data_IF_097343111918
#
_entry.id   IF_097343111918
#
_cell.length_a   1.000
_cell.length_b   1.000
_cell.length_c   1.000
_cell.angle_alpha   90.00
_cell.angle_beta   90.00
_cell.angle_gamma   90.00
#
_symmetry.space_group_name_H-M   'P 1'
#
loop_
_entity.id
_entity.type
_entity.pdbx_description
1 polymer ?
#
# COMPACT_ATOMS: atom_id res chain seq x y z
N UNK A 1 -35.84 -12.39 77.83
CA UNK A 1 -36.46 -12.69 76.91
C UNK A 1 -36.80 -11.56 76.17
N UNK A 2 -37.01 -10.38 75.94
CA UNK A 2 -37.18 -9.43 74.80
C UNK A 2 -36.08 -8.80 74.28
N UNK A 3 -34.47 -9.20 74.70
CA UNK A 3 -33.40 -8.90 73.90
C UNK A 3 -32.78 -10.05 72.61
N UNK A 4 -32.48 -11.13 73.26
CA UNK A 4 -32.99 -12.07 72.34
C UNK A 4 -33.71 -12.56 71.25
N UNK A 5 -35.10 -11.83 71.28
CA UNK A 5 -36.02 -12.14 70.22
C UNK A 5 -35.58 -10.60 69.25
N UNK A 6 -35.73 -10.01 69.62
CA UNK A 6 -35.44 -8.54 69.05
C UNK A 6 -33.91 -8.67 68.36
N UNK A 7 -32.72 -9.30 68.89
CA UNK A 7 -31.27 -9.73 68.17
C UNK A 7 -32.07 -10.55 66.76
N UNK A 8 -32.57 -11.60 67.27
CA UNK A 8 -33.26 -12.68 65.81
C UNK A 8 -34.08 -11.99 64.75
N UNK A 9 -35.17 -10.93 65.07
CA UNK A 9 -35.87 -10.36 64.41
C UNK A 9 -34.80 -9.32 63.27
N UNK A 10 -34.08 -8.63 64.06
CA UNK A 10 -32.96 -7.99 63.42
C UNK A 10 -32.48 -8.48 61.83
N UNK A 11 -31.64 -9.99 62.76
CA UNK A 11 -30.73 -10.75 61.80
C UNK A 11 -31.51 -11.14 61.21
N UNK A 12 -32.69 -11.79 60.76
CA UNK A 12 -34.17 -12.08 59.73
C UNK A 12 -34.07 -10.94 59.34
N UNK A 13 -34.48 -9.40 59.17
CA UNK A 13 -34.46 -8.80 58.53
C UNK A 13 -33.30 -8.12 57.80
N UNK A 14 -32.07 -8.09 57.98
CA UNK A 14 -30.75 -7.94 57.53
C UNK A 14 -30.83 -9.15 56.45
N UNK A 15 -30.64 -9.85 56.95
CA UNK A 15 -30.47 -11.53 56.24
C UNK A 15 -31.94 -10.71 54.79
N UNK A 16 -33.07 -10.56 54.93
CA UNK A 16 -33.89 -10.28 53.85
C UNK A 16 -33.35 -9.42 53.07
N UNK A 17 -33.14 -8.08 53.66
CA UNK A 17 -32.66 -7.15 52.93
C UNK A 17 -31.60 -7.75 52.18
N UNK A 18 -30.15 -7.99 52.75
CA UNK A 18 -29.34 -8.73 52.17
C UNK A 18 -29.26 -9.69 50.62
N UNK A 19 -30.53 -10.43 51.10
CA UNK A 19 -30.55 -11.43 49.49
C UNK A 19 -31.67 -10.60 49.12
N UNK A 20 -32.16 -9.68 49.13
CA UNK A 20 -33.16 -8.59 47.56
C UNK A 20 -31.68 -8.15 47.20
N UNK A 21 -31.29 -7.30 48.07
CA UNK A 21 -30.27 -7.14 47.61
C UNK A 21 -28.91 -7.49 46.89
N UNK A 22 -28.47 -8.27 46.73
CA UNK A 22 -28.14 -9.42 45.92
C UNK A 22 -28.80 -10.08 44.84
N UNK A 23 -29.86 -10.49 45.28
CA UNK A 23 -30.82 -10.58 43.62
C UNK A 23 -30.64 -9.31 42.66
N UNK A 24 -31.08 -8.60 43.34
CA UNK A 24 -31.41 -7.21 42.48
C UNK A 24 -30.25 -6.86 41.47
N UNK A 25 -28.65 -6.82 42.46
CA UNK A 25 -27.46 -6.69 41.90
C UNK A 25 -27.06 -7.88 40.94
N UNK A 26 -27.38 -9.23 41.28
CA UNK A 26 -27.15 -9.98 40.09
C UNK A 26 -28.40 -9.68 39.25
N UNK A 27 -29.26 -9.13 38.51
CA UNK A 27 -30.32 -9.03 37.61
C UNK A 27 -29.54 -7.80 36.83
N UNK A 28 -29.11 -6.95 38.10
CA UNK A 28 -28.37 -5.82 37.50
C UNK A 28 -27.15 -6.06 36.36
N UNK A 29 -26.34 -6.86 37.56
CA UNK A 29 -25.07 -7.40 36.46
C UNK A 29 -25.31 -8.04 35.47
N UNK A 30 -26.40 -8.89 35.40
CA UNK A 30 -26.68 -9.56 34.14
C UNK A 30 -27.22 -8.76 32.95
N UNK A 31 -27.67 -8.10 33.41
CA UNK A 31 -28.97 -7.08 32.22
C UNK A 31 -27.24 -5.97 31.77
N UNK A 32 -26.36 -5.57 32.43
CA UNK A 32 -25.38 -4.86 31.90
C UNK A 32 -24.14 -5.70 30.92
N UNK A 33 -23.99 -6.87 31.46
CA UNK A 33 -23.50 -8.43 30.63
C UNK A 33 -23.93 -8.17 29.75
N UNK A 34 -25.51 -8.31 28.98
CA UNK A 34 -26.10 -8.59 27.43
C UNK A 34 -25.83 -7.23 27.01
N UNK A 35 -25.70 -5.70 27.87
CA UNK A 35 -26.05 -4.70 26.88
C UNK A 35 -24.31 -4.00 26.78
N UNK A 36 -23.30 -4.75 27.30
CA UNK A 36 -22.02 -4.66 27.12
C UNK A 36 -21.43 -5.70 25.95
N UNK A 37 -21.87 -6.81 26.33
CA UNK A 37 -21.88 -7.62 24.79
C UNK A 37 -22.20 -7.04 23.69
N UNK A 38 -23.66 -6.50 23.55
CA UNK A 38 -24.67 -6.40 22.12
C UNK A 38 -23.73 -4.57 22.48
N UNK A 39 -23.15 -3.47 22.96
CA UNK A 39 -22.39 -2.53 22.52
C UNK A 39 -21.21 -2.67 21.71
N UNK A 40 -19.96 -4.20 22.13
CA UNK A 40 -19.12 -4.65 22.11
C UNK A 40 -19.18 -4.88 20.36
N UNK A 41 -20.55 -5.56 20.66
CA UNK A 41 -20.86 -6.52 19.21
C UNK A 41 -21.35 -5.10 18.04
N UNK A 42 -22.12 -4.21 18.18
CA UNK A 42 -22.33 -3.03 17.29
C UNK A 42 -20.76 -2.14 17.18
N UNK A 43 -20.02 -2.44 17.87
CA UNK A 43 -18.84 -1.42 17.71
C UNK A 43 -18.19 -2.01 16.47
N UNK A 44 -17.74 -3.17 16.95
CA UNK A 44 -17.33 -4.36 16.22
C UNK A 44 -17.27 -4.51 14.93
N UNK A 45 -18.95 -4.69 14.69
CA UNK A 45 -19.59 -4.48 12.94
C UNK A 45 -19.43 -3.24 12.72
N UNK A 46 -19.51 -2.14 12.79
CA UNK A 46 -19.72 -0.92 12.45
C UNK A 46 -17.94 -0.84 12.14
N UNK A 47 -16.61 -0.87 12.91
CA UNK A 47 -15.37 -0.68 12.39
C UNK A 47 -15.34 -1.76 11.63
N UNK A 48 -15.54 -3.04 10.81
CA UNK A 48 -15.74 -4.38 10.72
C UNK A 48 -16.20 -3.57 9.06
N UNK A 49 -17.47 -3.37 9.14
CA UNK A 49 -17.98 -2.42 7.88
C UNK A 49 -17.61 -1.11 7.38
N UNK A 50 -16.74 0.01 8.39
CA UNK A 50 -16.37 0.92 7.74
C UNK A 50 -15.08 1.42 7.85
N UNK A 51 -14.31 -0.10 7.87
CA UNK A 51 -12.49 0.37 8.06
C UNK A 51 -11.88 1.50 6.94
N UNK A 52 -11.70 2.25 7.25
CA UNK A 52 -11.54 3.14 5.65
C UNK A 52 -9.92 2.82 5.29
N UNK A 53 -9.30 1.73 5.82
CA UNK A 53 -8.10 1.26 4.76
C UNK A 53 -8.46 0.32 4.06
N UNK A 54 -9.66 -0.59 4.22
CA UNK A 54 -10.24 -1.45 3.15
C UNK A 54 -10.98 -0.86 2.31
N UNK A 55 -11.46 0.21 2.51
CA UNK A 55 -12.53 0.71 1.14
C UNK A 55 -11.99 0.74 -0.10
N UNK A 56 -10.45 1.16 -0.47
CA UNK A 56 -10.27 1.25 -1.92
C UNK A 56 -9.09 1.16 -2.06
N UNK A 57 -9.23 -0.33 -2.97
CA UNK A 57 -7.45 -0.80 -3.65
C UNK A 57 -6.84 0.09 -4.19
N UNK A 58 -5.52 -0.25 -4.10
CA UNK A 58 -4.44 0.34 -4.99
C UNK A 58 -3.75 -0.92 -5.99
N UNK A 59 -3.55 -0.47 -7.54
CA UNK A 59 -3.32 -0.88 -8.42
C UNK A 59 -1.92 -0.68 -8.87
N UNK A 60 -0.77 -1.10 -8.97
CA UNK A 60 0.19 0.05 -9.55
C UNK A 60 1.03 -1.08 -10.30
N UNK A 61 0.80 -0.89 -11.68
CA UNK A 61 1.28 -1.05 -12.96
C UNK A 61 2.61 -0.56 -13.13
N UNK A 62 3.95 -0.98 -13.57
CA UNK A 62 5.19 -0.86 -13.60
C UNK A 62 5.27 -1.55 -14.96
N UNK A 63 5.42 -0.58 -16.41
CA UNK A 63 6.08 -1.29 -17.85
C UNK A 63 7.30 -1.27 -17.71
N UNK A 64 7.98 -1.79 -17.60
CA UNK A 64 9.75 -2.38 -17.58
C UNK A 64 9.97 -2.38 -18.70
N UNK A 65 11.19 -0.88 -18.67
CA UNK A 65 11.80 -0.01 -19.98
C UNK A 65 10.93 0.37 -21.32
N UNK A 66 9.79 0.78 -20.29
CA UNK A 66 9.30 1.49 -21.73
C UNK A 66 9.91 2.69 -21.92
N UNK A 67 10.13 2.96 -23.18
CA UNK A 67 10.66 4.45 -23.67
C UNK A 67 9.69 5.46 -23.97
N UNK A 68 10.24 6.68 -23.06
CA UNK A 68 9.55 7.69 -23.74
C UNK A 68 8.55 7.95 -24.80
N UNK A 69 9.71 7.82 -26.23
CA UNK A 69 9.20 7.87 -27.69
C UNK A 69 8.34 7.18 -28.23
N UNK A 70 8.50 5.77 -27.68
CA UNK A 70 7.41 4.65 -28.07
C UNK A 70 5.98 4.54 -26.96
N UNK A 71 6.49 5.22 -26.05
CA UNK A 71 5.44 4.90 -25.26
C UNK A 71 4.47 6.55 -25.50
N UNK A 72 3.85 7.50 -24.44
CA UNK A 72 3.51 8.20 -23.83
C UNK A 72 4.03 9.60 -25.03
N UNK A 73 5.47 10.13 -25.77
CA UNK A 73 5.34 10.72 -26.69
C UNK A 73 5.61 10.49 -28.10
N UNK A 74 4.60 8.98 -28.04
CA UNK A 74 3.64 8.60 -29.33
C UNK A 74 2.69 8.24 -29.27
N UNK A 75 2.23 9.25 -28.13
CA UNK A 75 0.90 9.27 -28.13
C UNK A 75 -0.17 7.61 -28.34
N UNK A 76 -1.47 7.57 -29.29
CA UNK A 76 -1.94 6.37 -29.29
C UNK A 76 -1.21 5.63 -30.24
N UNK A 77 0.26 6.24 -30.96
CA UNK A 77 0.46 5.30 -31.84
C UNK A 77 1.10 3.40 -31.80
N UNK A 78 1.51 3.28 -30.31
CA UNK A 78 1.91 1.78 -29.82
C UNK A 78 0.95 1.98 -28.96
N UNK A 79 0.81 2.20 -27.70
CA UNK A 79 0.02 2.24 -26.93
C UNK A 79 -1.87 2.83 -27.16
N UNK A 80 -2.64 2.54 -27.90
CA UNK A 80 -3.38 3.04 -27.95
C UNK A 80 -4.50 2.93 -27.06
N UNK A 81 -4.59 1.57 -26.45
CA UNK A 81 -5.91 1.37 -25.20
C UNK A 81 -5.55 2.49 -23.88
N UNK A 82 -4.34 2.58 -23.49
CA UNK A 82 -3.77 3.36 -22.35
C UNK A 82 -3.88 4.64 -22.30
N UNK A 83 -3.43 5.22 -24.28
CA UNK A 83 -3.85 6.17 -24.71
C UNK A 83 -5.36 7.06 -24.45
N UNK A 84 -6.27 6.38 -25.20
CA UNK A 84 -7.78 6.93 -26.07
C UNK A 84 -8.14 6.27 -25.01
N UNK A 85 -8.09 5.19 -23.92
CA UNK A 85 -9.57 4.41 -23.50
C UNK A 85 -9.12 4.55 -21.52
N UNK A 86 -7.95 4.63 -21.34
CA UNK A 86 -7.35 5.18 -20.00
C UNK A 86 -7.16 6.36 -19.40
N UNK A 87 -5.92 6.84 -20.18
CA UNK A 87 -5.58 8.19 -20.26
C UNK A 87 -7.02 9.18 -19.90
N UNK A 88 -7.79 9.62 -20.87
CA UNK A 88 -9.60 10.19 -20.27
C UNK A 88 -9.85 10.11 -18.68
N UNK A 89 -9.51 9.14 -18.40
CA UNK A 89 -10.35 8.61 -17.24
C UNK A 89 -9.54 9.04 -16.24
N UNK A 90 -8.55 9.53 -15.87
CA UNK A 90 -7.76 10.11 -15.02
C UNK A 90 -6.87 11.46 -15.30
N UNK A 91 -5.60 11.33 -14.11
CA UNK A 91 -4.60 12.03 -14.34
C UNK A 91 -3.49 11.78 -14.71
N UNK A 92 -2.74 12.38 -16.03
CA UNK A 92 -1.77 12.00 -16.92
C UNK A 92 -0.60 13.08 -16.39
N UNK A 93 0.56 12.48 -15.54
CA UNK A 93 1.77 13.63 -15.19
C UNK A 93 2.62 13.07 -16.97
N UNK A 94 3.18 14.47 -17.50
CA UNK A 94 4.09 14.17 -18.62
C UNK A 94 5.56 14.60 -18.43
N UNK A 95 5.42 14.95 -17.32
CA UNK A 95 6.63 15.99 -16.85
C UNK A 95 7.36 15.02 -15.92
N UNK A 96 7.51 13.89 -15.66
CA UNK A 96 7.83 12.93 -14.53
C UNK A 96 9.37 12.09 -14.70
N UNK A 97 10.22 11.89 -13.87
CA UNK A 97 11.20 11.74 -14.45
C UNK A 97 12.11 11.03 -13.14
N UNK A 98 12.37 9.42 -14.19
CA UNK A 98 13.31 8.80 -12.89
C UNK A 98 14.36 9.32 -12.46
N UNK A 99 15.10 9.69 -10.65
CA UNK A 99 15.86 10.31 -10.10
C UNK A 99 17.12 9.47 -9.71
N UNK A 100 16.42 8.05 -9.38
CA UNK A 100 17.61 6.91 -8.97
C UNK A 100 18.18 6.52 -10.08
N UNK A 101 18.90 5.90 -9.96
CA UNK A 101 19.86 4.41 -11.14
C UNK A 101 18.73 3.91 -11.45
N UNK A 102 18.59 4.58 -13.48
CA UNK A 102 17.95 3.72 -14.60
C UNK A 102 17.78 2.32 -13.56
N UNK A 103 18.19 1.79 -12.91
CA UNK A 103 17.93 0.52 -12.95
C UNK A 103 17.07 -0.28 -12.06
N UNK A 104 16.34 -1.56 -12.67
CA UNK A 104 14.77 -2.06 -12.14
C UNK A 104 14.92 -1.76 -10.56
N UNK A 105 15.53 -3.08 -10.16
CA UNK A 105 15.46 -3.02 -7.95
C UNK A 105 15.42 -1.40 -7.73
N UNK A 106 16.45 -0.75 -8.20
CA UNK A 106 16.70 0.52 -7.34
C UNK A 106 15.47 1.84 -7.73
N UNK A 107 14.85 1.56 -9.21
CA UNK A 107 13.81 2.51 -8.83
C UNK A 107 12.59 1.86 -8.20
N UNK A 108 12.48 0.64 -8.18
CA UNK A 108 10.96 0.05 -8.10
C UNK A 108 11.11 0.24 -6.32
N UNK A 109 12.20 -0.06 -5.95
CA UNK A 109 12.59 0.39 -4.19
C UNK A 109 12.36 1.52 -4.04
N UNK A 110 12.43 2.74 -4.76
CA UNK A 110 12.53 4.00 -4.86
C UNK A 110 11.03 4.34 -4.92
N UNK A 111 9.93 3.76 -5.77
CA UNK A 111 8.80 3.80 -6.19
C UNK A 111 8.05 3.65 -5.19
N UNK A 112 8.65 2.63 -4.34
CA UNK A 112 7.95 1.72 -2.75
C UNK A 112 8.18 2.66 -1.58
N UNK A 113 9.15 3.20 -1.51
CA UNK A 113 9.66 3.84 -0.17
C UNK A 113 9.31 5.42 -0.22
N UNK A 114 8.81 5.88 -1.54
CA UNK A 114 9.51 7.17 -1.71
C UNK A 114 10.97 7.99 -1.28
N UNK A 115 11.94 6.93 -1.48
CA UNK A 115 13.24 7.43 -1.25
C UNK A 115 14.32 6.69 -2.18
N UNK A 116 14.91 7.75 -3.09
CA UNK A 116 16.39 6.99 -3.69
C UNK A 116 16.85 5.81 -2.99
N UNK A 117 17.39 4.60 -3.26
CA UNK A 117 17.63 3.21 -2.33
C UNK A 117 18.40 2.38 -3.62
N UNK A 118 19.78 2.62 -3.23
CA UNK A 118 20.52 1.91 -4.45
C UNK A 118 20.79 0.40 -4.21
N UNK A 119 19.89 -0.32 -4.51
CA UNK A 119 20.00 -2.02 -4.44
C UNK A 119 20.27 -2.26 -5.71
N UNK A 120 21.34 -3.77 -5.72
CA UNK A 120 21.64 -4.45 -6.35
C UNK A 120 20.93 -4.54 -7.10
N UNK A 121 20.47 -5.26 -8.88
CA UNK A 121 20.13 -5.46 -9.63
C UNK A 121 19.94 -7.07 -9.63
N UNK A 122 19.62 -7.87 -8.73
CA UNK A 122 19.85 -9.39 -8.41
C UNK A 122 18.18 -9.90 -8.19
N UNK A 123 18.17 -8.78 -7.30
CA UNK A 123 16.43 -8.93 -6.76
C UNK A 123 16.76 -9.96 -4.83
N UNK A 124 17.72 -9.97 -4.50
CA UNK A 124 18.30 -10.60 -3.37
C UNK A 124 18.19 -9.53 -2.21
N UNK A 125 17.94 -8.47 -2.52
CA UNK A 125 18.02 -7.26 -1.25
C UNK A 125 16.65 -6.69 -1.42
N UNK A 126 16.08 -6.58 -0.05
CA UNK A 126 15.06 -5.53 0.03
C UNK A 126 15.43 -4.09 0.20
N UNK A 127 13.67 -3.25 -0.03
CA UNK A 127 14.15 -2.14 -0.12
C UNK A 127 14.78 -1.62 1.45
N UNK A 128 15.79 -0.45 1.70
CA UNK A 128 16.91 -0.18 2.98
C UNK A 128 15.12 0.71 3.55
N UNK A 129 14.19 1.40 3.41
CA UNK A 129 13.64 1.51 4.14
C UNK A 129 11.95 0.96 4.15
N UNK A 130 10.72 1.07 4.66
CA UNK A 130 9.68 0.30 4.74
C UNK A 130 8.94 0.76 3.36
N UNK A 131 8.53 -0.19 2.87
CA UNK A 131 7.42 0.77 1.76
C UNK A 131 6.11 0.67 1.92
N UNK A 132 5.61 1.37 1.53
CA UNK A 132 4.66 2.11 1.67
C UNK A 132 3.30 0.81 2.06
N UNK A 133 3.39 -0.32 1.51
CA UNK A 133 2.47 -1.20 1.50
C UNK A 133 2.94 -2.09 3.27
N UNK A 134 3.83 -1.98 3.49
CA UNK A 134 4.41 -2.41 4.97
C UNK A 134 4.04 -0.99 5.91
N UNK A 135 4.11 0.30 5.28
CA UNK A 135 3.10 1.41 6.38
C UNK A 135 1.68 1.82 6.15
N UNK A 136 0.73 1.15 5.14
CA UNK A 136 0.13 0.76 4.99
C UNK A 136 -0.66 -0.51 6.00
N UNK A 137 -0.10 -1.65 6.15
CA UNK A 137 -0.34 -2.33 6.92
C UNK A 137 -0.21 -2.20 8.49
N UNK A 138 0.63 -1.83 8.74
CA UNK A 138 1.34 -0.98 9.93
C UNK A 138 -0.08 0.32 10.90
N UNK A 139 -0.22 0.95 9.69
CA UNK A 139 -1.33 2.16 10.14
C UNK A 139 -2.44 1.18 9.81
N UNK A 140 -2.76 0.24 9.78
CA UNK A 140 -4.62 -0.38 9.60
C UNK A 140 -4.83 -1.25 10.41
N UNK A 141 -3.29 -1.86 11.19
CA UNK A 141 -3.27 -2.61 12.40
C UNK A 141 -3.39 -1.26 13.19
N UNK A 142 -2.55 -0.46 13.35
CA UNK A 142 -2.65 0.60 14.77
C UNK A 142 -4.21 1.20 14.38
N UNK A 143 -4.99 1.65 13.40
CA UNK A 143 -5.94 1.74 13.51
C UNK A 143 -7.24 0.94 14.34
N UNK A 144 -6.99 -0.60 13.59
CA UNK A 144 -8.36 -1.29 14.22
C UNK A 144 -7.85 -1.53 15.76
N UNK A 145 -6.70 -1.70 16.43
CA UNK A 145 -6.34 -2.15 17.74
C UNK A 145 -6.73 -0.94 18.58
N UNK A 146 -6.50 0.29 18.20
CA UNK A 146 -7.03 1.53 18.07
C UNK A 146 -8.58 2.12 18.83
N UNK A 147 -9.29 1.34 17.67
CA UNK A 147 -10.52 1.36 17.60
C UNK A 147 -11.47 0.05 18.86
N UNK A 148 -10.70 -0.70 18.78
CA UNK A 148 -11.18 -2.09 19.69
C UNK A 148 -10.96 -2.02 20.96
N UNK A 149 -9.72 -0.90 21.31
CA UNK A 149 -9.44 -0.31 22.81
C UNK A 149 -11.14 0.48 23.13
N UNK A 150 -11.08 1.42 22.22
CA UNK A 150 -12.38 2.53 22.65
C UNK A 150 -13.65 1.27 22.82
N UNK A 151 -13.83 0.31 21.73
CA UNK A 151 -15.40 -0.33 21.63
C UNK A 151 -15.17 -1.57 23.29
N UNK A 152 -14.28 -2.03 23.13
CA UNK A 152 -14.26 -2.62 24.52
C UNK A 152 -13.98 -1.99 25.86
N UNK A 153 -14.14 -1.28 25.90
CA UNK A 153 -13.29 -0.30 26.94
C UNK A 153 -15.09 -0.22 27.77
N UNK A 154 -14.49 -0.86 29.32
CA UNK A 154 -16.24 -0.85 29.83
C UNK A 154 -16.22 0.57 30.49
N UNK A 155 -17.65 1.38 30.19
CA UNK A 155 -18.08 2.71 30.06
C UNK A 155 -18.56 2.76 31.54
N UNK A 156 -18.39 1.81 32.76
CA UNK A 156 -19.01 1.65 33.71
C UNK A 156 -17.87 1.31 35.33
N UNK A 157 -17.84 2.34 35.91
CA UNK A 157 -17.07 2.41 37.13
C UNK A 157 -17.58 1.41 38.66
N UNK A 158 -18.38 0.52 38.18
CA UNK A 158 -18.82 -0.49 39.46
C UNK A 158 -19.20 -1.57 38.65
N UNK A 159 -19.27 -2.03 36.99
CA UNK A 159 -19.50 -3.48 36.44
C UNK A 159 -18.30 -3.54 36.15
N UNK A 160 -18.05 -4.65 35.97
CA UNK A 160 -17.32 -5.58 34.89
C UNK A 160 -17.60 -6.72 34.30
N UNK A 161 -16.83 -7.07 33.20
CA UNK A 161 -17.28 -8.25 32.69
C UNK A 161 -16.57 -9.29 32.78
N UNK A 162 -16.94 -10.71 33.43
CA UNK A 162 -17.50 -11.74 33.77
C UNK A 162 -15.98 -12.90 32.89
N UNK A 163 -15.33 -13.40 33.27
CA UNK A 163 -14.70 -14.75 32.49
C UNK A 163 -15.10 -14.69 31.38
N UNK A 164 -16.18 -15.25 31.12
CA UNK A 164 -17.08 -15.26 29.71
C UNK A 164 -17.44 -14.28 28.65
N UNK A 165 -18.04 -13.36 29.39
CA UNK A 165 -18.01 -12.38 28.66
C UNK A 165 -16.39 -11.63 27.85
N UNK A 166 -15.56 -11.74 28.95
CA UNK A 166 -14.33 -11.81 27.91
C UNK A 166 -13.69 -12.56 27.55
N UNK A 167 -14.24 -13.61 27.38
CA UNK A 167 -13.83 -15.02 26.10
C UNK A 167 -14.36 -14.51 25.34
N UNK A 168 -15.81 -14.16 24.91
CA UNK A 168 -16.46 -13.94 23.95
C UNK A 168 -16.13 -12.73 23.25
N UNK A 169 -15.74 -11.43 23.86
CA UNK A 169 -15.34 -10.46 23.12
C UNK A 169 -14.18 -10.12 22.79
N UNK A 170 -12.65 -11.19 23.17
CA UNK A 170 -11.60 -11.26 22.88
C UNK A 170 -11.41 -12.41 21.61
N UNK A 171 -12.22 -13.07 21.57
CA UNK A 171 -12.83 -14.00 19.81
C UNK A 171 -13.26 -12.93 18.58
N UNK A 172 -14.63 -12.35 19.44
CA UNK A 172 -14.83 -11.16 18.59
C UNK A 172 -13.80 -10.65 18.03
N UNK A 173 -13.11 -9.81 18.86
CA UNK A 173 -11.50 -9.11 18.68
C UNK A 173 -10.79 -9.11 17.63
N UNK A 174 -10.19 -10.63 17.77
CA UNK A 174 -9.39 -11.42 17.12
C UNK A 174 -10.23 -11.67 15.99
N UNK A 175 -11.52 -11.71 15.78
CA UNK A 175 -11.67 -11.73 14.41
C UNK A 175 -11.58 -10.75 13.41
N UNK A 176 -11.82 -9.49 14.57
CA UNK A 176 -12.40 -8.31 13.63
C UNK A 176 -10.74 -7.46 13.64
N UNK A 177 -9.45 -8.08 14.23
CA UNK A 177 -8.19 -7.94 13.75
C UNK A 177 -7.90 -8.60 12.09
N UNK A 178 -8.36 -9.98 12.14
CA UNK A 178 -8.33 -10.62 11.10
C UNK A 178 -9.42 -10.38 9.39
N UNK A 179 -10.30 -9.50 9.82
CA UNK A 179 -10.92 -9.42 9.13
C UNK A 179 -10.80 -8.06 8.06
N UNK A 180 -10.72 -8.21 6.55
CA UNK A 180 -10.17 -7.51 6.19
C UNK A 180 -9.89 -8.08 4.42
N UNK A 181 -9.00 -7.68 3.86
CA UNK A 181 -8.35 -8.48 2.56
C UNK A 181 -7.66 -10.00 3.27
N UNK A 182 -7.71 -11.33 2.29
CA UNK A 182 -7.19 -12.23 2.46
C UNK A 182 -5.59 -12.45 2.53
N UNK A 183 -5.64 -11.45 1.77
CA UNK A 183 -3.96 -10.72 1.78
C UNK A 183 -3.51 -9.53 1.49
N UNK A 184 -3.24 -8.72 2.45
CA UNK A 184 -2.82 -7.05 2.28
C UNK A 184 -2.55 -7.36 0.81
N UNK A 185 -1.27 -7.57 0.13
CA UNK A 185 -0.43 -7.29 -1.16
C UNK A 185 -0.46 -8.76 -1.76
N UNK A 186 -0.69 -8.13 -3.51
CA UNK A 186 -0.45 -9.52 -4.52
C UNK A 186 1.05 -8.26 -5.30
N UNK A 187 1.84 -9.35 -5.28
CA UNK A 187 2.95 -8.98 -6.30
C UNK A 187 3.32 -9.91 -7.69
N UNK A 188 3.25 -9.66 -8.51
CA UNK A 188 3.50 -10.42 -9.73
C UNK A 188 4.56 -8.96 -10.91
N UNK A 189 5.23 -10.35 -11.39
CA UNK A 189 6.37 -9.71 -12.48
C UNK A 189 7.54 -10.86 -12.50
N UNK A 190 8.54 -10.07 -13.27
CA UNK A 190 9.94 -10.84 -13.71
C UNK A 190 10.54 -11.01 -12.50
N UNK A 191 11.65 -11.97 -12.39
CA UNK A 191 12.55 -12.24 -11.55
C UNK A 191 12.65 -10.24 -11.43
N UNK A 192 13.63 -10.78 -9.96
CA UNK A 192 14.09 -9.14 -9.51
C UNK A 192 13.08 -8.51 -8.38
N UNK A 193 11.96 -8.69 -8.13
CA UNK A 193 10.76 -8.11 -7.46
C UNK A 193 10.64 -9.03 -6.44
N UNK A 194 11.36 -10.30 -6.17
CA UNK A 194 10.91 -11.03 -4.96
C UNK A 194 11.23 -10.34 -3.72
N UNK A 195 12.65 -9.69 -3.32
CA UNK A 195 12.94 -8.97 -2.34
C UNK A 195 12.08 -7.48 -1.88
N UNK A 196 10.89 -7.40 -2.52
CA UNK A 196 10.06 -6.53 -2.30
C UNK A 196 8.79 -6.70 -1.41
N UNK A 197 8.83 -8.12 -1.04
CA UNK A 197 7.92 -8.61 0.17
C UNK A 197 8.31 -8.80 1.56
N UNK A 198 9.80 -8.20 1.82
CA UNK A 198 10.43 -8.79 3.43
C UNK A 198 9.86 -7.68 3.79
N UNK A 199 10.07 -7.44 5.09
CA UNK A 199 9.44 -7.01 6.22
C UNK A 199 10.77 -5.85 6.52
N UNK A 200 11.27 -4.83 6.71
CA UNK A 200 11.84 -4.00 7.99
C UNK A 200 10.95 -3.04 8.93
N UNK A 201 9.96 -3.26 8.52
CA UNK A 201 9.11 -2.21 9.70
C UNK A 201 8.48 -3.49 11.12
N UNK A 202 9.17 -4.83 10.80
CA UNK A 202 8.78 -5.81 11.86
C UNK A 202 8.07 -6.06 12.02
N UNK A 203 6.94 -5.80 11.30
CA UNK A 203 5.58 -6.58 11.22
C UNK A 203 5.73 -7.44 10.47
N UNK A 204 5.83 -8.22 10.45
CA UNK A 204 5.66 -9.77 9.22
C UNK A 204 4.69 -10.57 9.60
N UNK A 205 3.34 -10.92 9.02
CA UNK A 205 3.35 -12.54 8.41
C UNK A 205 3.68 -12.17 6.65
N UNK A 206 4.66 -13.35 6.63
CA UNK A 206 5.11 -13.58 5.39
C UNK A 206 3.57 -14.27 4.83
N UNK A 207 2.46 -14.71 6.01
CA UNK A 207 0.95 -15.21 5.75
C UNK A 207 -0.07 -14.03 5.00
N UNK A 208 0.41 -12.72 5.14
CA UNK A 208 0.02 -11.36 5.01
C UNK A 208 0.31 -10.90 2.77
N UNK A 209 1.00 -11.81 2.65
CA UNK A 209 1.39 -11.04 0.96
C UNK A 209 1.07 -12.51 0.14
N UNK A 210 0.81 -12.15 -0.89
CA UNK A 210 1.20 -13.17 -2.09
C UNK A 210 1.99 -12.89 -3.19
N UNK A 211 3.03 -13.47 -3.47
CA UNK A 211 4.00 -13.28 -4.63
C UNK A 211 4.06 -14.57 -5.56
N UNK A 212 4.27 -13.80 -7.14
CA UNK A 212 4.72 -15.13 -8.11
C UNK A 212 5.64 -14.01 -8.71
N UNK A 213 6.58 -14.23 -9.03
CA UNK A 213 7.74 -14.23 -9.99
C UNK A 213 7.93 -14.62 -11.10
N UNK A 214 9.05 -14.39 -11.76
CA UNK A 214 9.75 -14.84 -12.69
C UNK A 214 8.46 -15.17 -14.07
N UNK A 215 7.53 -14.16 -14.31
CA UNK A 215 6.50 -14.67 -15.13
C UNK A 215 6.41 -13.61 -16.46
N UNK A 216 6.18 -13.94 -17.70
CA UNK A 216 6.03 -13.06 -18.52
C UNK A 216 4.74 -12.50 -18.15
N UNK A 217 4.77 -11.33 -19.26
CA UNK A 217 3.22 -10.31 -19.10
C UNK A 217 2.18 -11.14 -19.30
N UNK A 218 1.92 -11.95 -20.28
CA UNK A 218 0.85 -12.97 -20.54
C UNK A 218 0.37 -13.70 -18.87
N UNK A 219 1.32 -14.29 -18.35
CA UNK A 219 1.07 -15.00 -17.28
C UNK A 219 1.09 -14.17 -16.29
N UNK A 220 1.42 -13.12 -15.63
CA UNK A 220 0.89 -11.78 -15.01
C UNK A 220 0.18 -11.62 -14.96
N UNK A 221 -0.91 -11.33 -16.11
CA UNK A 221 -2.23 -10.56 -16.56
C UNK A 221 -2.91 -11.73 -16.24
N UNK A 222 -3.04 -13.22 -16.61
CA UNK A 222 -3.84 -14.52 -16.25
C UNK A 222 -3.82 -15.04 -14.64
N UNK A 223 -2.90 -14.72 -13.67
CA UNK A 223 -2.52 -14.94 -12.56
C UNK A 223 -3.01 -13.77 -11.71
N UNK A 224 -3.12 -12.32 -12.25
CA UNK A 224 -3.83 -11.47 -11.89
C UNK A 224 -5.18 -11.65 -11.86
N UNK A 225 -5.77 -11.79 -13.14
CA UNK A 225 -7.32 -12.03 -13.18
C UNK A 225 -7.77 -13.32 -12.43
N UNK A 226 -7.52 -14.30 -12.84
CA UNK A 226 -7.21 -15.66 -11.39
C UNK A 226 -7.59 -15.39 -9.89
N UNK A 227 -6.52 -14.55 -9.74
CA UNK A 227 -6.51 -14.21 -7.99
C UNK A 227 -7.04 -13.17 -7.57
N UNK A 228 -7.50 -11.90 -8.55
CA UNK A 228 -8.13 -10.77 -7.96
C UNK A 228 -9.24 -11.32 -7.31
N UNK A 229 -10.21 -12.04 -7.38
CA UNK A 229 -11.63 -12.48 -7.13
C UNK A 229 -11.20 -13.31 -5.51
N UNK A 230 -10.42 -13.69 -5.53
CA UNK A 230 -9.73 -14.80 -4.60
C UNK A 230 -9.33 -13.84 -3.18
N UNK A 231 -7.95 -13.60 -3.76
CA UNK A 231 -7.27 -13.28 -2.80
C UNK A 231 -7.81 -12.07 -2.07
N UNK A 232 -8.73 -10.94 -2.98
CA UNK A 232 -9.32 -9.57 -2.71
C UNK A 232 -8.03 -8.79 -2.28
N UNK A 233 -6.84 -8.41 -2.41
CA UNK A 233 -6.12 -7.47 -2.16
C UNK A 233 -6.31 -6.05 -2.25
N UNK A 234 -5.85 -5.37 -1.06
CA UNK A 234 -6.27 -3.89 -1.05
C UNK A 234 -5.16 -3.44 -1.96
N UNK A 235 -3.61 -4.29 -1.99
CA UNK A 235 -2.48 -3.58 -2.96
C UNK A 235 -1.73 -4.40 -3.92
N UNK A 236 -2.06 -4.02 -4.99
CA UNK A 236 -1.40 -4.72 -6.52
C UNK A 236 -0.17 -3.91 -6.67
N UNK A 237 1.29 -5.05 -6.58
CA UNK A 237 2.27 -4.22 -7.74
C UNK A 237 2.67 -5.06 -8.65
N UNK A 238 2.75 -4.56 -9.80
CA UNK A 238 3.00 -5.83 -11.47
C UNK A 238 4.03 -4.50 -11.64
N UNK A 239 5.23 -5.91 -12.34
CA UNK A 239 6.28 -5.52 -13.08
C UNK A 239 5.66 -6.30 -14.67
N UNK A 240 5.50 -5.59 -15.52
CA UNK A 240 5.43 -6.28 -17.06
C UNK A 240 6.90 -6.17 -17.93
N UNK A 241 7.81 -7.28 -17.55
CA UNK A 241 8.81 -7.60 -17.97
C UNK A 241 9.02 -7.63 -19.38
N UNK A 242 8.82 -8.17 -20.20
CA UNK A 242 8.75 -8.41 -21.55
C UNK A 242 9.04 -6.96 -22.49
N UNK A 243 8.74 -6.10 -22.33
CA UNK A 243 9.00 -5.22 -22.85
C UNK A 243 10.65 -4.62 -22.99
N UNK A 244 11.07 -5.04 -21.41
CA UNK A 244 12.74 -4.73 -21.29
C UNK A 244 13.18 -5.65 -22.53
N UNK A 245 12.77 -6.66 -22.10
CA UNK A 245 13.19 -8.16 -22.61
C UNK A 245 13.63 -7.54 -23.97
N UNK A 246 12.20 -7.40 -24.72
CA UNK A 246 12.13 -7.13 -26.03
C UNK A 246 12.97 -6.18 -26.84
N UNK A 247 13.67 -5.22 -25.88
CA UNK A 247 14.12 -4.09 -25.95
C UNK A 247 15.31 -4.61 -26.30
N UNK A 248 16.17 -5.21 -25.21
CA UNK A 248 17.16 -5.94 -25.22
C UNK A 248 17.97 -7.18 -26.68
N UNK A 249 16.91 -7.33 -27.11
CA UNK A 249 17.19 -8.38 -28.58
C UNK A 249 17.17 -7.13 -29.78
N UNK A 250 17.46 -6.31 -29.83
CA UNK A 250 17.49 -5.29 -30.67
C UNK A 250 16.79 -5.44 -31.87
N UNK A 251 15.82 -5.87 -31.81
CA UNK A 251 14.56 -6.30 -33.46
C UNK A 251 13.54 -4.87 -32.30
N UNK A 252 13.73 -4.08 -33.97
CA UNK A 252 12.89 -2.85 -33.67
C UNK A 252 11.34 -3.34 -33.93
N UNK A 253 10.88 -4.41 -34.53
CA UNK A 253 9.21 -4.82 -34.64
C UNK A 253 9.25 -5.63 -33.54
N UNK A 254 9.98 -6.64 -32.90
CA UNK A 254 9.28 -7.28 -31.51
C UNK A 254 9.80 -6.12 -30.76
N UNK A 255 10.04 -5.08 -30.25
CA UNK A 255 10.15 -4.53 -28.91
C UNK A 255 9.09 -3.69 -29.52
N UNK A 256 8.30 -2.60 -30.47
CA UNK A 256 7.28 -1.84 -30.54
C UNK A 256 6.06 -3.05 -30.79
N UNK A 257 5.62 -4.23 -31.17
CA UNK A 257 4.63 -5.26 -31.06
C UNK A 257 4.75 -5.64 -29.27
N UNK A 258 5.94 -5.64 -28.61
CA UNK A 258 6.02 -6.17 -27.42
C UNK A 258 5.27 -4.83 -26.66
N UNK A 259 5.56 -3.37 -26.81
CA UNK A 259 4.84 -2.32 -26.30
C UNK A 259 3.24 -2.61 -26.95
N UNK A 260 2.75 -3.05 -27.60
CA UNK A 260 1.39 -2.87 -28.12
C UNK A 260 0.39 -3.95 -27.58
N UNK A 261 1.58 -5.04 -27.07
CA UNK A 261 0.99 -5.90 -25.82
C UNK A 261 1.12 -5.93 -24.92
N UNK A 262 1.53 -5.08 -24.14
CA UNK A 262 1.41 -4.48 -22.75
C UNK A 262 0.45 -3.38 -22.36
N UNK A 263 0.46 -2.89 -23.86
CA UNK A 263 -0.63 -2.32 -24.11
C UNK A 263 -2.24 -2.38 -23.36
N UNK A 264 -1.94 -3.69 -24.75
CA UNK A 264 -3.25 -4.52 -24.34
C UNK A 264 -3.88 -5.19 -22.89
N UNK A 265 -3.15 -5.72 -22.70
CA UNK A 265 -3.26 -6.18 -21.26
C UNK A 265 -3.36 -5.08 -19.87
N UNK A 266 -2.58 -3.97 -20.37
CA UNK A 266 -3.02 -3.25 -19.06
C UNK A 266 -4.18 -2.70 -19.14
N UNK A 267 -4.91 -2.25 -20.47
CA UNK A 267 -5.89 -2.56 -20.61
C UNK A 267 -7.14 -3.31 -20.50
N UNK A 268 -7.01 -4.71 -20.15
CA UNK A 268 -7.56 -5.92 -19.87
C UNK A 268 -7.30 -6.35 -18.39
N UNK A 269 -6.66 -5.90 -17.71
CA UNK A 269 -6.31 -6.00 -15.97
C UNK A 269 -7.28 -4.52 -15.27
N UNK A 270 -7.40 -3.49 -16.03
CA UNK A 270 -8.49 -2.44 -15.88
C UNK A 270 -9.63 -2.61 -16.09
N UNK A 271 -10.44 -3.59 -16.93
CA UNK A 271 -11.61 -3.79 -17.24
C UNK A 271 -11.81 -5.13 -16.15
N UNK A 272 -10.97 -5.96 -15.85
CA UNK A 272 -10.78 -7.12 -15.08
C UNK A 272 -11.33 -6.64 -13.60
N UNK A 273 -10.90 -5.50 -13.34
CA UNK A 273 -11.06 -4.66 -12.37
C UNK A 273 -12.50 -4.05 -12.61
N UNK A 274 -12.90 -3.78 -13.37
CA UNK A 274 -14.53 -2.74 -13.76
C UNK A 274 -15.38 -4.49 -13.70
N UNK A 275 -14.94 -5.72 -13.37
CA UNK A 275 -16.58 -6.92 -13.42
C UNK A 275 -16.47 -7.20 -12.24
N UNK A 276 -16.13 -6.76 -11.24
CA UNK A 276 -15.70 -7.04 -9.35
C UNK A 276 -16.39 -5.96 -8.80
N UNK A 277 -17.45 -6.07 -8.35
CA UNK A 277 -17.56 -4.84 -7.22
C UNK A 277 -17.19 -4.35 -6.29
N UNK A 278 -16.06 -4.89 -5.88
CA UNK A 278 -14.98 -4.70 -4.95
C UNK A 278 -13.90 -3.53 -5.17
N UNK A 279 -14.18 -3.84 -6.60
CA UNK A 279 -12.94 -2.94 -7.53
C UNK A 279 -13.20 -1.64 -8.28
N UNK A 280 -14.50 -1.95 -8.75
CA UNK A 280 -15.12 -0.98 -10.04
C UNK A 280 -15.96 0.22 -9.72
N UNK A 281 -15.10 1.78 -10.15
CA UNK A 281 -14.71 2.62 -9.65
C UNK A 281 -14.12 3.18 -8.57
N UNK A 282 -13.51 2.09 -7.96
CA UNK A 282 -13.29 2.36 -6.62
C UNK A 282 -11.93 1.58 -6.40
N UNK A 283 -11.13 1.63 -7.27
CA UNK A 283 -10.11 0.95 -7.42
C UNK A 283 -8.74 2.77 -7.78
N UNK A 284 -7.81 2.52 -7.24
CA UNK A 284 -6.79 3.72 -7.42
C UNK A 284 -5.25 2.72 -8.22
N UNK A 285 -5.92 2.98 -9.42
CA UNK A 285 -4.97 2.36 -11.13
C UNK A 285 -4.34 3.24 -11.33
N UNK A 286 -2.96 2.78 -11.16
CA UNK A 286 -2.07 3.46 -11.62
C UNK A 286 -0.85 2.42 -12.60
N UNK A 287 -0.87 3.38 -13.56
CA UNK A 287 0.13 2.75 -14.85
C UNK A 287 1.57 4.01 -15.02
N UNK A 288 2.93 3.42 -14.83
CA UNK A 288 3.98 4.16 -14.92
C UNK A 288 5.40 3.30 -15.49
N UNK A 289 6.72 3.69 -16.00
CA UNK A 289 7.70 2.53 -16.12
C UNK A 289 8.69 3.27 -15.50
N UNK A 290 9.58 2.23 -14.66
CA UNK A 290 10.62 2.21 -14.11
C UNK A 290 12.32 2.61 -14.59
N UNK A 291 11.85 2.92 -15.94
CA UNK A 291 12.53 3.23 -16.61
C UNK A 291 12.68 3.77 -18.24
N UNK A 292 13.22 4.73 -18.89
CA UNK A 292 13.19 4.64 -20.06
C UNK A 292 14.52 3.77 -21.03
N UNK A 293 14.83 4.17 -22.31
CA UNK A 293 15.81 3.81 -23.27
C UNK A 293 16.79 5.04 -23.25
N UNK A 294 17.99 4.72 -23.97
CA UNK A 294 18.87 5.67 -24.99
C UNK A 294 17.95 6.34 -25.96
N UNK A 295 18.14 7.38 -26.19
CA UNK A 295 17.87 8.38 -27.25
C UNK A 295 18.48 7.97 -28.51
N UNK A 296 17.82 8.19 -29.63
CA UNK A 296 18.64 7.61 -30.95
C UNK A 296 20.15 8.04 -30.87
N UNK A 297 20.46 9.13 -30.78
CA UNK A 297 22.08 9.51 -30.97
C UNK A 297 23.10 9.14 -29.42
N UNK A 298 22.11 8.13 -28.60
CA UNK A 298 23.06 7.27 -27.75
C UNK A 298 22.95 5.88 -27.84
N UNK A 299 22.73 5.36 -29.20
CA UNK A 299 22.32 3.67 -29.39
C UNK A 299 20.93 3.32 -29.46
N UNK A 300 20.36 4.16 -28.90
CA UNK A 300 18.58 3.97 -29.43
C UNK A 300 17.90 2.97 -28.09
N UNK A 301 16.68 2.22 -28.55
CA UNK A 301 16.09 1.67 -27.74
C UNK A 301 16.66 0.48 -27.25
N UNK A 302 17.59 -0.39 -27.76
CA UNK A 302 18.12 -1.43 -27.33
C UNK A 302 19.07 -1.28 -25.68
N UNK A 303 19.48 0.11 -25.54
CA UNK A 303 20.26 0.27 -24.23
C UNK A 303 19.65 1.10 -23.29
N UNK A 304 19.99 1.37 -21.93
CA UNK A 304 19.66 1.39 -20.58
C UNK A 304 20.33 1.68 -19.79
N UNK A 305 20.58 1.79 -18.94
CA UNK A 305 21.23 2.00 -17.27
C UNK A 305 22.05 3.29 -16.97
N UNK A 306 21.92 4.53 -17.90
CA UNK A 306 22.49 5.49 -17.61
C UNK A 306 21.78 6.59 -17.46
N UNK A 307 22.22 7.81 -16.81
CA UNK A 307 21.54 9.60 -16.36
C UNK A 307 21.11 10.05 -17.73
N UNK A 308 21.14 9.62 -18.77
CA UNK A 308 20.56 10.40 -20.18
C UNK A 308 19.17 10.68 -20.17
N UNK A 309 18.84 11.59 -20.51
CA UNK A 309 17.02 11.92 -20.47
C UNK A 309 16.26 10.38 -21.03
N UNK A 310 16.70 9.98 -22.37
CA UNK A 310 16.28 8.60 -22.61
C UNK A 310 16.23 8.10 -21.57
N UNK A 311 16.76 7.58 -20.63
CA UNK A 311 16.96 6.64 -19.41
C UNK A 311 15.41 7.19 -18.19
N UNK A 312 15.57 8.61 -18.11
CA UNK A 312 15.20 9.20 -17.05
C UNK A 312 13.55 9.83 -17.35
N UNK A 313 13.16 10.07 -18.32
CA UNK A 313 12.16 10.42 -19.03
C UNK A 313 10.92 9.57 -19.33
N UNK A 314 9.93 9.53 -17.88
CA UNK A 314 9.05 8.68 -17.72
C UNK A 314 7.60 9.56 -17.73
N UNK A 315 6.06 8.93 -16.83
CA UNK A 315 5.09 8.79 -17.11
C UNK A 315 4.76 8.22 -15.96
N UNK A 316 3.43 8.94 -15.43
CA UNK A 316 2.15 8.48 -14.51
C UNK A 316 0.92 8.72 -14.83
N UNK A 317 0.13 7.92 -15.26
CA UNK A 317 -1.10 7.81 -15.15
C UNK A 317 -2.04 7.63 -14.23
N UNK A 318 -2.73 7.98 -13.33
CA UNK A 318 -2.99 7.95 -12.10
C UNK A 318 -4.61 7.70 -12.67
N UNK A 319 -5.66 6.71 -12.08
CA UNK A 319 -6.65 6.29 -12.01
C UNK A 319 -7.74 5.90 -11.39
N UNK A 320 -9.12 6.55 -10.41
CA UNK A 320 -9.40 5.96 -8.99
C UNK A 320 -10.67 7.61 -8.59
N UNK A 321 -11.38 6.84 -7.47
CA UNK A 321 -12.09 7.70 -6.92
C UNK A 321 -11.11 8.96 -6.24
N UNK A 322 -11.46 10.36 -6.61
CA UNK A 322 -11.32 11.60 -5.84
C UNK A 322 -10.05 11.87 -7.12
N UNK A 323 -9.91 11.17 -8.38
CA UNK A 323 -8.38 11.70 -9.12
C UNK A 323 -9.29 12.84 -9.86
N UNK A 324 -8.74 13.31 -10.21
CA UNK A 324 -9.03 14.64 -11.66
C UNK A 324 -9.34 13.61 -12.69
N UNK A 325 -10.46 13.31 -13.64
CA UNK A 325 -10.36 12.91 -15.15
C UNK A 325 -10.07 14.01 -16.19
N UNK A 326 -9.77 13.49 -17.29
CA UNK A 326 -8.88 14.11 -18.69
C UNK A 326 -7.87 15.07 -18.12
N UNK A 327 -7.34 14.98 -17.33
CA UNK A 327 -6.32 16.06 -16.78
C UNK A 327 -4.76 15.73 -17.28
N UNK A 328 -4.42 17.02 -17.34
CA UNK A 328 -2.68 16.64 -17.69
C UNK A 328 -1.87 17.17 -17.31
N UNK A 329 -1.07 17.33 -16.14
CA UNK A 329 -0.48 18.25 -15.42
C UNK A 329 1.26 17.57 -16.22
N UNK A 330 2.18 19.09 -16.36
CA UNK A 330 3.41 19.11 -16.37
C UNK A 330 4.30 19.61 -15.06
N UNK A 331 3.69 19.91 -14.26
CA UNK A 331 4.67 19.84 -13.27
C UNK A 331 5.51 18.69 -13.21
N UNK A 332 6.89 18.97 -12.52
CA UNK A 332 7.77 18.51 -12.42
C UNK A 332 7.54 17.21 -10.76
N UNK A 333 7.47 16.13 -11.18
CA UNK A 333 7.43 14.89 -10.43
C UNK A 333 8.87 13.68 -11.14
N UNK A 334 8.75 12.97 -9.88
CA UNK A 334 9.55 12.35 -10.10
C UNK A 334 9.20 10.40 -9.40
N UNK A 335 9.95 9.24 -9.50
CA UNK A 335 9.62 7.77 -8.75
C UNK A 335 9.59 8.22 -7.35
N UNK A 336 9.87 8.96 -6.86
CA UNK A 336 9.84 9.27 -5.59
C UNK A 336 8.57 9.78 -4.76
N UNK A 337 7.67 10.17 -5.53
CA UNK A 337 6.22 11.35 -4.99
C UNK A 337 5.35 9.97 -5.17
N UNK A 338 5.17 9.21 -5.69
CA UNK A 338 4.27 7.79 -5.71
C UNK A 338 3.92 7.20 -4.72
N UNK A 339 5.24 6.70 -4.04
CA UNK A 339 4.55 6.21 -2.57
C UNK A 339 3.77 7.10 -1.68
N UNK A 340 4.37 8.25 -1.01
CA UNK A 340 3.71 9.41 -1.04
C UNK A 340 2.07 9.85 -1.48
N UNK A 341 1.92 9.84 -2.72
CA UNK A 341 0.75 10.07 -3.06
C UNK A 341 -0.41 8.71 -2.58
N UNK A 342 0.55 8.09 -2.56
CA UNK A 342 -0.72 6.45 -2.83
C UNK A 342 -0.95 6.75 -0.94
N UNK A 343 -0.03 6.99 -0.18
CA UNK A 343 -0.03 6.90 1.56
C UNK A 343 -1.34 8.37 1.49
N UNK A 344 -1.12 9.54 0.79
CA UNK A 344 -1.73 10.53 0.60
C UNK A 344 -3.61 10.12 0.22
N UNK A 345 -3.87 9.54 -0.33
CA UNK A 345 -5.19 9.36 -0.74
C UNK A 345 -5.84 8.26 0.10
N UNK A 346 -5.00 7.21 0.67
CA UNK A 346 -5.60 6.31 1.95
C UNK A 346 -5.43 6.81 3.55
N UNK A 347 -4.96 7.87 3.68
CA UNK A 347 -5.06 8.68 4.84
C UNK A 347 -3.77 7.81 6.27
N UNK A 348 -2.53 7.70 5.55
CA UNK A 348 -1.63 7.53 6.07
C UNK A 348 -0.33 8.27 5.98
N UNK A 349 0.85 8.19 6.37
CA UNK A 349 2.36 8.59 6.11
C UNK A 349 3.06 8.16 5.32
N UNK A 350 4.17 8.65 5.59
CA UNK A 350 5.52 7.53 4.79
C UNK A 350 6.48 8.38 4.98
N UNK A 351 6.85 8.39 6.73
CA UNK A 351 7.68 9.49 7.34
C UNK A 351 9.49 9.40 7.00
N UNK A 352 10.01 8.08 5.99
CA UNK A 352 10.90 7.76 5.05
C UNK A 352 11.40 8.70 3.95
N UNK A 353 9.72 9.15 3.43
CA UNK A 353 10.22 9.58 1.96
C UNK A 353 10.21 10.47 1.68
N UNK A 354 11.13 10.97 0.83
CA UNK A 354 11.89 12.25 0.75
C UNK A 354 10.78 12.66 -0.53
N UNK A 355 10.50 12.53 -1.69
CA UNK A 355 9.59 12.48 -2.36
C UNK A 355 8.10 13.29 -1.89
N UNK A 356 6.89 13.88 -2.58
CA UNK A 356 5.87 14.62 -1.56
C UNK A 356 4.81 14.30 -2.27
N UNK A 357 3.71 14.11 -2.05
CA UNK A 357 2.13 13.94 -2.55
C UNK A 357 1.85 15.14 -3.97
N UNK A 358 1.64 13.87 -4.60
CA UNK A 358 1.45 15.17 -5.64
C UNK A 358 -0.05 15.50 -5.63
N UNK A 359 -0.47 16.61 -5.30
CA UNK A 359 -1.20 17.15 -4.69
C UNK A 359 -2.91 17.59 -5.88
N UNK A 360 -2.10 17.54 -6.53
CA UNK A 360 -2.62 18.53 -8.12
C UNK A 360 -3.65 17.73 -8.86
N UNK A 361 -3.55 15.86 -8.73
CA UNK A 361 -3.92 14.69 -8.96
C UNK A 361 -5.61 14.61 -8.26
N UNK A 362 -5.57 15.64 -6.80
CA UNK A 362 -7.30 15.42 -6.31
C UNK A 362 -7.84 16.31 -7.17
N UNK A 363 -9.30 15.63 -6.91
CA UNK A 363 -10.39 16.91 -7.19
C UNK A 363 -11.07 17.77 -5.75
N UNK A 364 -10.40 17.28 -4.64
CA UNK A 364 -11.03 18.17 -3.32
C UNK A 364 -9.74 17.55 -2.56
N UNK A 365 -8.97 18.54 -2.12
CA UNK A 365 -7.81 18.37 -1.20
C UNK A 365 -8.96 17.85 0.09
N UNK A 366 -9.45 18.45 0.48
CA UNK A 366 -10.62 18.55 1.97
C UNK A 366 -11.19 17.51 1.90
N UNK A 367 -11.39 16.33 1.17
CA UNK A 367 -12.26 15.30 1.01
C UNK A 367 -11.17 14.04 1.14
N UNK A 368 -9.96 14.16 1.40
CA UNK A 368 -9.37 13.30 1.70
C UNK A 368 -9.17 12.93 3.20
N UNK A 369 -8.89 11.60 3.32
CA UNK A 369 -8.47 10.82 4.43
C UNK A 369 -7.83 11.77 5.21
N UNK A 370 -7.83 12.36 6.44
CA UNK A 370 -6.79 12.61 7.59
C UNK A 370 -5.58 11.51 8.15
N UNK A 371 -4.91 11.79 7.96
CA UNK A 371 -3.65 10.91 8.25
C UNK A 371 -4.07 10.23 10.05
N UNK A 372 -4.09 9.13 9.90
CA UNK A 372 -3.74 8.07 11.66
C UNK A 372 -2.69 8.78 11.90
N UNK A 373 -2.25 9.11 12.81
CA UNK A 373 -0.82 9.27 13.83
C UNK A 373 -0.38 7.80 14.22
N UNK A 374 0.31 7.06 13.80
CA UNK A 374 0.13 5.99 14.32
C UNK A 374 1.63 5.61 14.84
N UNK A 375 1.48 5.14 15.76
CA UNK A 375 2.56 4.44 17.08
C UNK A 375 3.64 4.31 15.68
N UNK A 376 3.77 3.31 14.78
CA UNK A 376 4.68 3.03 13.92
C UNK A 376 5.30 4.66 13.37
N UNK A 377 4.70 5.65 13.02
CA UNK A 377 5.02 6.80 12.64
C UNK A 377 6.36 7.62 14.05
N UNK A 378 5.68 7.13 14.96
CA UNK A 378 6.42 7.33 16.37
C UNK A 378 7.91 6.94 16.47
N UNK A 379 7.66 5.49 16.42
CA UNK A 379 9.09 4.51 16.29
C UNK A 379 9.83 4.83 15.52
N UNK A 380 9.26 4.80 13.99
CA UNK A 380 10.55 4.98 12.59
C UNK A 380 10.78 5.69 12.51
N UNK A 381 10.64 7.51 13.55
CA UNK A 381 11.00 8.47 13.38
C UNK A 381 12.90 8.58 13.90
N UNK A 382 12.54 7.91 15.27
CA UNK A 382 13.97 7.46 15.92
C UNK A 382 14.56 6.36 15.17
N UNK A 383 13.90 5.25 14.04
CA UNK A 383 15.23 4.30 13.27
C UNK A 383 15.41 5.33 11.93
N UNK A 384 14.97 5.85 11.53
CA UNK A 384 15.26 6.58 10.28
C UNK A 384 16.18 7.90 10.84
N UNK A 385 16.17 8.67 12.19
CA UNK A 385 17.43 8.99 12.50
C UNK A 385 18.32 8.36 12.52
N UNK A 386 18.61 7.43 13.02
CA UNK A 386 19.15 6.47 13.36
C UNK A 386 20.03 6.29 11.98
N UNK A 387 19.41 5.28 10.87
CA UNK A 387 19.52 4.94 9.64
C UNK A 387 20.12 6.07 8.65
N UNK A 388 19.74 7.47 8.83
CA UNK A 388 20.31 8.66 8.28
C UNK A 388 21.34 8.93 8.82
N UNK A 389 21.80 8.06 9.77
CA UNK A 389 23.69 9.08 11.23
C UNK A 389 24.29 7.64 10.28
N UNK A 390 23.81 6.73 9.87
CA UNK A 390 24.70 5.34 9.08
C UNK A 390 25.02 6.13 7.52
N UNK A 391 26.39 6.99 7.44
CA UNK A 391 26.50 7.52 6.56
C UNK A 391 26.62 6.89 5.02
N UNK A 392 25.13 5.98 4.70
CA UNK A 392 25.35 5.14 3.68
C UNK A 392 25.42 6.31 2.51
N UNK A 393 25.15 7.62 2.36
CA UNK A 393 24.50 8.01 1.15
C UNK A 393 26.20 9.04 0.77
N UNK A 394 26.98 8.57 1.65
CA UNK A 394 28.46 9.10 1.52
C UNK A 394 29.36 8.18 0.96
N UNK A 395 29.55 6.91 1.79
CA UNK A 395 29.99 5.68 1.15
C UNK A 395 29.55 5.01 -0.37
N UNK A 396 28.68 5.47 -0.63
CA UNK A 396 27.67 5.67 -2.09
C UNK A 396 28.49 6.20 -3.16
N UNK A 397 28.56 7.83 -2.68
CA UNK A 397 29.07 8.59 -3.27
C UNK A 397 30.33 8.57 -3.79
N UNK A 398 31.35 8.08 -2.72
CA UNK A 398 32.77 7.25 -2.57
C UNK A 398 32.85 6.42 -3.49
N UNK A 399 31.93 4.83 -3.53
CA UNK A 399 31.85 3.93 -4.25
C UNK A 399 31.81 4.56 -5.71
N UNK A 400 31.03 5.46 -6.03
CA UNK A 400 30.64 5.65 -7.82
C UNK A 400 31.70 6.31 -8.12
N UNK A 401 32.25 7.52 -7.20
CA UNK A 401 33.55 8.26 -7.73
C UNK A 401 34.88 7.14 -7.99
N UNK A 402 34.63 6.14 -6.81
CA UNK A 402 35.38 4.91 -7.09
C UNK A 402 35.41 3.84 -8.59
N UNK A 403 33.91 4.37 -8.98
CA UNK A 403 33.69 3.00 -10.48
C UNK A 403 34.23 3.69 -11.60
N UNK A 404 34.60 5.22 -11.46
CA UNK A 404 34.76 5.97 -12.56
C UNK A 404 36.03 5.44 -12.88
N UNK A 405 35.77 4.60 -14.60
CA UNK A 405 37.65 4.35 -14.76
C UNK A 405 38.49 5.48 -15.29
N UNK A 406 39.66 5.61 -14.68
CA UNK A 406 40.80 6.43 -14.95
C UNK A 406 40.44 7.22 -16.47
N UNK A 407 40.05 8.83 -16.14
CA UNK A 407 40.12 9.09 -17.80
C UNK A 407 39.27 10.07 -18.22
N UNK A 408 37.65 9.81 -17.78
CA UNK A 408 36.91 10.54 -18.48
C UNK A 408 36.51 11.40 -16.86
N UNK A 409 36.80 12.82 -17.21
CA UNK A 409 35.93 13.84 -16.60
C UNK A 409 34.64 14.33 -17.29
N UNK A 410 34.24 14.53 -16.21
CA UNK A 410 32.36 15.10 -16.00
C UNK A 410 32.41 16.20 -16.65
N UNK A 411 31.32 16.84 -17.75
CA UNK A 411 31.34 17.84 -18.39
C UNK A 411 29.86 17.96 -16.95
#
# INVERSE_FOLDING_TARGET
MQRTQRLIWITIVLLGILAVSTYMYMQSQSAWQEAYKRKVSEGIINLVQNNPFDRTPVVVIVIDGLRWEEGFGAQEKYIPNIWTKLRPQGTILMNYNIVSPTVTTSVHSAMLTGRISTVPNDGHIRPVFPTFIELYRDARSDFIESRLREIIAPNAGFYRPDTQTRMEIEELANDARNFGPDKTALYLGKDLIYSLNQSSSGHCPDDDVFLIDSLRDIEVYEYFRAKIPDVKPNMVFMNLGDVDEAGHEADWYYYVDTIRWADRLVYQMYLSLQELTRYRDNTIFIVTTDHGRHSPDRGGFPHHGCFCEGCRKSFMLIIGPGIKKNHVSNQYHSELDLAPTIAKALGYEIPSATGSPIMEVFTVAENLPQPCSTEVTKRLAGDIERMESLDAPKLLLESAIKSIPAGKQLD
#
